data_IF_784141144141
#
_entry.id   IF_784141144141
#
_cell.length_a   1.000
_cell.length_b   1.000
_cell.length_c   1.000
_cell.angle_alpha   90.00
_cell.angle_beta   90.00
_cell.angle_gamma   90.00
#
_symmetry.space_group_name_H-M   'P 1'
#
loop_
_entity.id
_entity.type
_entity.pdbx_description
1 polymer ?
#
# COMPACT_ATOMS: atom_id res chain seq x y z
N UNK A 1 -5.82 -4.23 -13.25
CA UNK A 1 -5.40 -3.32 -11.62
C UNK A 1 -4.17 -4.16 -10.93
N UNK A 2 -2.88 -4.28 -10.89
CA UNK A 2 -1.99 -5.16 -9.91
C UNK A 2 -2.44 -5.28 -8.70
N UNK A 3 -2.18 -7.22 -8.34
CA UNK A 3 -2.67 -7.09 -6.87
C UNK A 3 -1.96 -6.88 -6.16
N UNK A 4 -2.20 -6.97 -4.38
CA UNK A 4 -1.37 -6.03 -3.52
C UNK A 4 -0.48 -7.19 -3.14
N UNK A 5 0.75 -6.38 -3.27
CA UNK A 5 2.13 -7.59 -2.79
C UNK A 5 1.72 -7.20 -1.20
N UNK A 6 1.87 -8.25 -0.55
CA UNK A 6 2.40 -8.14 0.80
C UNK A 6 3.90 -8.30 1.20
N UNK A 7 5.04 -7.39 1.48
CA UNK A 7 5.98 -7.53 1.46
C UNK A 7 6.57 -8.01 2.79
N UNK A 8 7.25 -9.44 2.87
CA UNK A 8 7.85 -9.93 3.47
C UNK A 8 9.27 -10.02 3.89
N UNK A 9 9.40 -10.17 4.62
CA UNK A 9 11.03 -10.34 5.48
C UNK A 9 11.69 -10.87 3.93
N UNK A 10 11.86 -11.97 4.19
CA UNK A 10 12.32 -12.74 3.11
C UNK A 10 12.18 -12.08 1.56
N UNK A 11 11.42 -11.04 1.16
CA UNK A 11 11.83 -10.53 0.07
C UNK A 11 12.20 -9.10 0.43
N UNK A 12 12.45 -8.52 1.38
CA UNK A 12 13.59 -7.61 1.78
C UNK A 12 14.72 -8.02 1.78
N UNK A 13 15.19 -9.10 2.27
CA UNK A 13 16.60 -9.70 2.53
C UNK A 13 16.90 -10.05 1.11
N UNK A 14 15.98 -10.69 0.16
CA UNK A 14 16.53 -10.80 -1.36
C UNK A 14 16.76 -9.80 -2.19
N UNK A 15 16.13 -8.59 -1.77
CA UNK A 15 16.29 -7.42 -2.50
C UNK A 15 17.36 -6.37 -1.77
N UNK A 16 18.01 -6.59 -1.09
CA UNK A 16 19.46 -6.48 -0.06
C UNK A 16 20.57 -6.84 -1.08
N UNK A 17 20.28 -8.12 -0.76
CA UNK A 17 21.41 -9.35 -1.54
C UNK A 17 21.33 -8.86 -3.02
N UNK A 18 20.41 -8.33 -3.89
CA UNK A 18 19.98 -8.13 -5.14
C UNK A 18 21.08 -6.69 -5.37
N UNK A 19 20.63 -5.98 -4.68
CA UNK A 19 21.73 -4.43 -4.67
C UNK A 19 22.65 -4.67 -4.30
N UNK A 20 22.90 -5.08 -3.32
CA UNK A 20 24.69 -5.69 -3.20
C UNK A 20 25.20 -6.57 -4.41
N UNK A 21 24.71 -6.75 -5.19
CA UNK A 21 25.22 -7.32 -6.37
C UNK A 21 25.13 -6.84 -7.47
N UNK A 22 24.44 -5.40 -7.62
CA UNK A 22 23.86 -4.42 -8.43
C UNK A 22 23.39 -5.15 -9.36
N UNK A 23 22.08 -6.00 -9.29
CA UNK A 23 21.46 -6.28 -10.17
C UNK A 23 20.73 -5.41 -10.49
N UNK A 24 19.86 -5.94 -12.03
CA UNK A 24 18.95 -4.86 -12.57
C UNK A 24 17.32 -4.88 -11.64
N UNK A 25 16.92 -3.76 -11.96
CA UNK A 25 16.07 -3.69 -10.97
C UNK A 25 14.51 -4.14 -11.84
N UNK A 26 14.91 -4.53 -13.19
CA UNK A 26 13.94 -5.48 -14.03
C UNK A 26 13.85 -6.98 -13.52
N UNK A 27 15.04 -6.98 -13.01
CA UNK A 27 15.53 -8.64 -12.86
C UNK A 27 15.05 -9.10 -11.40
N UNK A 28 15.13 -8.07 -10.33
CA UNK A 28 14.24 -8.17 -8.88
C UNK A 28 12.64 -8.09 -9.52
N UNK A 29 12.37 -7.07 -10.32
CA UNK A 29 10.68 -7.00 -10.55
C UNK A 29 10.01 -8.48 -11.36
N UNK A 30 11.08 -9.20 -12.04
CA UNK A 30 10.78 -10.85 -12.66
C UNK A 30 10.81 -11.27 -11.65
N UNK A 31 11.68 -11.47 -10.45
CA UNK A 31 11.93 -12.11 -9.32
C UNK A 31 10.82 -12.61 -8.33
N UNK A 32 10.06 -11.29 -8.30
CA UNK A 32 8.51 -11.57 -7.18
C UNK A 32 7.39 -10.98 -8.28
N UNK A 33 7.39 -11.07 -9.38
CA UNK A 33 6.55 -10.82 -10.26
C UNK A 33 5.43 -9.59 -10.24
N UNK A 34 6.37 -8.69 -9.97
CA UNK A 34 5.90 -6.97 -9.53
C UNK A 34 6.61 -6.03 -10.43
N UNK A 35 5.61 -4.92 -10.79
CA UNK A 35 6.63 -4.06 -11.89
C UNK A 35 7.73 -3.07 -11.17
N UNK A 36 8.93 -2.93 -12.22
CA UNK A 36 9.83 -1.85 -11.33
C UNK A 36 9.57 -1.16 -10.89
N UNK A 37 8.39 -0.15 -10.91
CA UNK A 37 8.07 0.77 -10.01
C UNK A 37 7.70 0.39 -8.96
N UNK A 38 7.21 -0.63 -8.52
CA UNK A 38 6.77 -1.24 -7.40
C UNK A 38 7.74 -1.87 -6.58
N UNK A 39 9.23 -2.29 -7.28
CA UNK A 39 10.67 -2.57 -6.71
C UNK A 39 11.01 -1.38 -6.32
N UNK A 40 11.02 -0.11 -6.64
CA UNK A 40 11.64 1.34 -6.57
C UNK A 40 10.83 1.51 -5.06
N UNK A 41 8.94 1.92 -5.15
CA UNK A 41 8.61 2.05 -4.34
C UNK A 41 9.12 1.10 -2.94
N UNK A 42 9.09 0.07 -3.32
CA UNK A 42 9.44 -0.91 -1.54
C UNK A 42 11.09 -0.41 -1.15
N UNK A 43 11.99 -0.46 -2.15
CA UNK A 43 13.25 0.06 -1.56
C UNK A 43 13.61 1.12 -1.10
N UNK A 44 12.31 2.25 -1.73
CA UNK A 44 12.68 3.37 -0.76
C UNK A 44 12.05 3.54 0.27
N UNK A 45 10.53 2.67 0.51
CA UNK A 45 10.00 2.98 1.65
C UNK A 45 10.80 2.47 2.78
N UNK A 46 11.50 1.24 2.57
CA UNK A 46 12.53 0.34 3.46
C UNK A 46 13.76 0.47 3.82
N UNK A 47 14.23 2.12 2.65
CA UNK A 47 15.34 2.49 3.29
C UNK A 47 16.56 1.83 2.60
N UNK A 48 16.57 1.07 1.50
CA UNK A 48 17.50 0.11 0.97
C UNK A 48 17.97 1.13 -0.29
N UNK A 49 16.96 2.16 -0.41
CA UNK A 49 17.81 2.71 -2.13
C UNK A 49 17.32 3.74 -1.95
N UNK A 50 17.86 5.11 -2.27
CA UNK A 50 17.64 6.55 -2.29
C UNK A 50 17.20 6.76 -3.58
N UNK A 51 16.32 7.57 -4.21
CA UNK A 51 15.85 7.99 -5.29
C UNK A 51 15.52 9.15 -5.76
N UNK A 52 16.33 10.16 -6.34
CA UNK A 52 15.90 11.68 -6.51
C UNK A 52 14.35 12.14 -7.29
N UNK A 53 13.70 11.48 -7.58
CA UNK A 53 12.42 11.38 -8.17
C UNK A 53 11.41 12.06 -7.03
N UNK A 54 10.61 12.68 -7.39
CA UNK A 54 9.78 13.30 -6.06
C UNK A 54 8.06 12.29 -6.10
N UNK A 55 8.28 11.38 -7.12
CA UNK A 55 7.22 10.19 -7.26
C UNK A 55 7.54 9.15 -6.15
N UNK A 56 9.06 9.27 -5.59
CA UNK A 56 9.66 8.21 -4.63
C UNK A 56 9.83 8.49 -3.29
N UNK A 57 9.93 10.09 -3.16
CA UNK A 57 9.79 10.98 -2.18
C UNK A 57 8.48 10.92 -1.52
N UNK A 58 8.01 9.64 -1.67
CA UNK A 58 6.65 9.50 -0.38
C UNK A 58 7.22 9.91 0.89
N UNK A 59 7.12 10.80 1.46
CA UNK A 59 6.52 11.01 2.50
C UNK A 59 6.70 10.24 3.52
N UNK A 60 7.36 9.45 4.47
CA UNK A 60 6.87 8.83 5.51
C UNK A 60 5.77 8.73 6.13
N UNK A 61 4.66 9.64 5.74
CA UNK A 61 3.60 9.71 6.78
C UNK A 61 2.57 9.44 5.79
N UNK A 62 2.07 8.47 5.01
CA UNK A 62 0.98 8.19 4.63
C UNK A 62 0.15 7.11 5.46
N UNK A 63 1.06 6.24 6.27
CA UNK A 63 0.77 5.20 7.45
C UNK A 63 0.83 5.55 8.80
N UNK A 64 2.21 6.09 9.51
CA UNK A 64 2.13 6.76 10.71
C UNK A 64 1.82 7.92 11.02
N UNK A 65 0.96 8.66 9.98
CA UNK A 65 0.10 9.79 10.50
C UNK A 65 -1.20 9.72 9.86
N UNK A 66 -1.60 8.54 9.93
CA UNK A 66 -3.14 8.71 8.93
C UNK A 66 -4.34 9.77 9.95
N UNK A 67 -3.95 10.91 9.22
CA UNK A 67 -5.28 11.89 9.89
C UNK A 67 -6.48 11.24 9.77
N UNK A 68 -7.20 11.35 11.43
CA UNK A 68 -8.53 11.49 11.41
C UNK A 68 -9.28 12.39 11.21
N UNK A 69 -10.84 12.08 10.25
CA UNK A 69 -11.85 13.00 10.03
C UNK A 69 -12.99 12.66 10.66
N UNK A 70 -13.66 14.17 10.77
CA UNK A 70 -15.24 13.70 11.31
C UNK A 70 -16.41 13.59 10.38
N UNK A 71 -15.88 13.60 8.98
CA UNK A 71 -16.69 13.95 7.79
C UNK A 71 -17.55 12.81 8.11
N UNK A 72 -19.10 12.90 8.21
CA UNK A 72 -20.36 11.82 8.04
C UNK A 72 -19.98 10.91 6.89
N UNK A 73 -20.74 9.73 7.76
CA UNK A 73 -20.98 8.19 6.77
C UNK A 73 -21.92 8.96 5.64
N UNK A 74 -21.16 8.47 4.51
CA UNK A 74 -22.22 8.66 2.93
C UNK A 74 -23.53 7.79 3.26
N UNK A 75 -24.11 6.80 3.71
CA UNK A 75 -25.11 5.58 4.07
C UNK A 75 -26.00 6.40 5.82
N UNK A 76 -24.94 5.95 6.67
CA UNK A 76 -25.68 6.33 7.76
C UNK A 76 -24.98 7.40 8.69
N UNK A 77 -24.88 8.22 8.14
CA UNK A 77 -24.49 9.97 8.49
C UNK A 77 -23.67 10.39 10.01
N UNK A 78 -23.29 9.03 10.58
CA UNK A 78 -22.50 8.78 11.51
C UNK A 78 -20.98 9.59 11.05
N UNK A 79 -20.83 10.86 12.32
CA UNK A 79 -20.03 11.41 12.35
C UNK A 79 -18.85 11.18 13.21
N UNK A 80 -18.56 9.57 13.60
CA UNK A 80 -17.44 9.20 14.44
C UNK A 80 -16.00 9.23 13.84
N UNK A 81 -14.91 9.74 14.23
CA UNK A 81 -13.95 9.89 13.34
C UNK A 81 -13.19 8.50 13.14
N UNK A 82 -13.20 8.76 11.93
CA UNK A 82 -12.26 7.75 10.36
C UNK A 82 -11.03 8.02 10.27
N UNK A 83 -10.30 7.52 9.28
CA UNK A 83 -9.54 7.71 8.68
C UNK A 83 -9.51 8.49 7.50
N UNK A 84 -8.87 10.04 7.47
CA UNK A 84 -9.13 10.84 6.59
C UNK A 84 -9.58 9.91 5.06
N UNK A 85 -10.09 10.54 4.02
CA UNK A 85 -10.88 9.36 2.62
C UNK A 85 -11.85 8.29 3.38
N UNK A 86 -12.09 7.91 4.28
CA UNK A 86 -12.98 7.03 4.58
C UNK A 86 -14.81 7.60 4.94
N UNK A 87 -14.72 7.27 3.36
CA UNK A 87 -16.49 8.12 2.93
C UNK A 87 -17.57 7.05 3.69
N UNK A 88 -17.23 5.85 4.24
CA UNK A 88 -18.20 4.94 4.10
C UNK A 88 -18.16 4.08 5.47
N UNK A 89 -18.20 4.19 6.64
CA UNK A 89 -18.11 3.66 7.62
C UNK A 89 -18.06 1.91 7.35
N UNK A 90 -17.06 1.12 8.72
CA UNK A 90 -16.94 -0.52 8.53
C UNK A 90 -18.02 -0.91 8.44
N UNK A 91 -19.25 -0.39 9.55
CA UNK A 91 -20.47 -0.97 9.73
C UNK A 91 -21.27 -0.95 8.52
N UNK A 92 -20.93 -0.16 7.83
CA UNK A 92 -21.90 0.20 6.12
C UNK A 92 -21.21 -0.17 5.52
N UNK A 93 -19.85 -0.59 5.49
CA UNK A 93 -19.12 -1.39 4.30
C UNK A 93 -19.25 -3.34 4.17
N UNK A 94 -19.65 -3.49 5.49
CA UNK A 94 -19.51 -4.84 5.52
C UNK A 94 -21.50 -5.45 5.74
N UNK A 95 -21.90 -4.13 5.84
CA UNK A 95 -23.64 -4.41 5.49
C UNK A 95 -23.55 -5.04 4.09
N UNK A 96 -23.01 -3.67 2.97
CA UNK A 96 -23.24 -3.65 1.82
C UNK A 96 -22.29 -5.16 1.20
N UNK A 97 -21.37 -5.71 1.84
CA UNK A 97 -20.73 -7.13 1.22
C UNK A 97 -21.92 -7.92 1.89
N UNK A 98 -22.37 -8.07 2.93
CA UNK A 98 -23.78 -9.12 3.07
C UNK A 98 -24.61 -9.08 2.05
N UNK A 99 -25.32 -7.70 1.90
CA UNK A 99 -26.02 -7.50 0.97
C UNK A 99 -25.78 -8.30 -0.57
N UNK A 100 -25.00 -8.05 -1.05
CA UNK A 100 -23.93 -8.15 -2.28
C UNK A 100 -23.25 -9.36 -2.33
N UNK A 101 -23.12 -10.77 -0.89
CA UNK A 101 -22.66 -11.73 -1.44
C UNK A 101 -23.48 -12.65 -1.95
N UNK A 102 -24.16 -12.92 -3.24
CA UNK A 102 -24.21 -13.79 -3.51
C UNK A 102 -23.29 -15.23 -3.37
N UNK A 103 -24.04 -15.79 -2.65
CA UNK A 103 -23.41 -17.17 -2.27
C UNK A 103 -23.02 -17.91 -4.02
N UNK A 104 -21.81 -18.56 -4.27
CA UNK A 104 -20.84 -19.50 -4.98
C UNK A 104 -21.82 -20.66 -5.17
#
# INVERSE_FOLDING_TARGET
>A
MGKPVKVTQETLTYLANALEQKKPYTEMARHLGICVDTVKRILYREGLAEFEGAKYVIALSSDRNMKMWERPCMRCKSTKPRPKWQYVCNKCKEKYKEDYSWDA
#
